data_IF_623789028446
#
_entry.id   IF_623789028446
#
_cell.length_a   1.000
_cell.length_b   1.000
_cell.length_c   1.000
_cell.angle_alpha   90.00
_cell.angle_beta   90.00
_cell.angle_gamma   90.00
#
_symmetry.space_group_name_H-M   'P 1'
#
loop_
_entity.id
_entity.type
_entity.pdbx_description
1 polymer ?
#
# COMPACT_ATOMS: atom_id res chain seq x y z
N UNK A 1 -26.90 -14.11 0.57
CA UNK A 1 -25.79 -14.34 -0.86
C UNK A 1 -25.50 -15.62 -0.02
N UNK A 2 -25.93 -16.72 -0.52
CA UNK A 2 -24.74 -18.18 -0.74
C UNK A 2 -23.59 -17.82 -1.59
N UNK A 3 -22.59 -18.25 -1.15
CA UNK A 3 -21.56 -18.46 -1.88
C UNK A 3 -20.39 -17.21 -1.10
N UNK A 4 -20.48 -15.83 -0.60
CA UNK A 4 -19.58 -14.87 0.21
C UNK A 4 -18.30 -15.28 0.24
N UNK A 5 -17.71 -15.27 0.71
CA UNK A 5 -16.36 -15.45 1.42
C UNK A 5 -16.85 -14.35 2.29
N UNK A 6 -16.36 -15.62 3.93
CA UNK A 6 -16.37 -13.66 5.03
C UNK A 6 -15.53 -13.35 4.84
N UNK A 7 -15.23 -12.15 5.40
CA UNK A 7 -14.05 -11.34 5.63
C UNK A 7 -12.78 -11.24 6.45
N UNK A 8 -13.78 -12.26 7.45
CA UNK A 8 -11.83 -13.18 8.47
C UNK A 8 -11.72 -14.31 7.51
N UNK A 9 -11.67 -14.42 6.67
CA UNK A 9 -10.79 -15.64 5.42
C UNK A 9 -10.58 -14.88 4.73
N UNK A 10 -10.06 -13.99 4.56
CA UNK A 10 -9.80 -13.19 3.40
C UNK A 10 -8.76 -12.08 3.93
N UNK A 11 -7.29 -12.94 3.36
CA UNK A 11 -5.95 -12.30 3.55
C UNK A 11 -5.80 -11.72 2.26
N UNK A 12 -5.25 -10.34 1.83
CA UNK A 12 -4.93 -9.73 0.87
C UNK A 12 -3.49 -8.93 1.61
N UNK A 13 -2.23 -9.73 0.46
CA UNK A 13 -1.25 -8.95 -0.11
C UNK A 13 -1.01 -8.32 -1.13
N UNK A 14 -0.69 -7.09 -0.54
CA UNK A 14 -0.36 -6.16 -1.91
C UNK A 14 0.97 -5.69 -1.97
N UNK A 15 1.28 -5.42 -3.20
CA UNK A 15 2.70 -4.74 -3.67
C UNK A 15 2.83 -3.27 -4.66
N UNK A 16 3.15 -2.46 -3.95
CA UNK A 16 3.21 -1.04 -4.71
C UNK A 16 1.32 -0.75 -5.51
N UNK A 17 0.55 -0.47 -4.45
CA UNK A 17 -0.65 -0.77 -4.75
C UNK A 17 -0.94 1.01 -4.77
N UNK A 18 -1.87 1.28 -5.72
CA UNK A 18 -1.98 2.42 -6.22
C UNK A 18 -3.27 2.88 -4.80
N UNK A 19 -3.34 3.83 -4.61
CA UNK A 19 -5.05 4.56 -3.78
C UNK A 19 -5.97 4.11 -4.38
N UNK A 20 -6.96 3.44 -3.65
CA UNK A 20 -8.31 2.98 -4.51
C UNK A 20 -9.40 3.95 -4.59
N UNK A 21 -9.51 4.74 -3.33
CA UNK A 21 -10.83 5.55 -3.06
C UNK A 21 -10.05 6.43 -2.33
N UNK A 22 -11.49 7.16 -1.73
CA UNK A 22 -11.71 8.00 -1.20
C UNK A 22 -11.38 7.79 0.56
N UNK A 23 -11.03 8.90 1.44
CA UNK A 23 -10.94 8.33 2.92
C UNK A 23 -12.03 7.61 3.46
N UNK A 24 -13.74 7.88 2.97
CA UNK A 24 -14.55 7.15 3.90
C UNK A 24 -14.65 5.51 3.18
N UNK A 25 -13.87 5.19 2.40
CA UNK A 25 -13.66 3.96 1.38
C UNK A 25 -12.54 3.30 2.22
N UNK A 26 -11.63 4.00 2.19
CA UNK A 26 -10.08 3.53 3.14
C UNK A 26 -10.81 3.07 4.39
N UNK A 27 -11.72 4.07 5.27
CA UNK A 27 -12.20 4.30 6.42
C UNK A 27 -12.88 2.68 6.61
N UNK A 28 -14.06 2.60 5.91
CA UNK A 28 -14.85 0.78 5.42
C UNK A 28 -13.69 0.04 5.44
N UNK A 29 -13.21 -0.10 4.90
CA UNK A 29 -12.47 -1.31 4.24
C UNK A 29 -11.29 -1.59 5.54
N UNK A 30 -11.54 -0.48 6.73
CA UNK A 30 -10.44 -0.37 8.02
C UNK A 30 -10.99 -0.60 8.69
N UNK A 31 -12.62 -0.60 8.79
CA UNK A 31 -13.68 -1.37 10.09
C UNK A 31 -14.00 -2.94 9.44
N UNK A 32 -13.60 -3.57 8.72
CA UNK A 32 -13.83 -4.89 8.03
C UNK A 32 -13.08 -5.97 8.76
N UNK A 33 -12.99 -6.75 8.97
CA UNK A 33 -12.21 -8.06 10.41
C UNK A 33 -11.40 -9.09 9.14
N UNK A 34 -10.96 -8.37 8.27
CA UNK A 34 -10.04 -8.65 7.17
C UNK A 34 -8.78 -8.84 7.84
N UNK A 35 -7.37 -9.46 6.92
CA UNK A 35 -6.18 -9.05 7.13
C UNK A 35 -5.48 -8.55 5.99
N UNK A 36 -4.74 -7.63 5.83
CA UNK A 36 -4.20 -6.63 4.78
C UNK A 36 -3.30 -6.37 5.14
N UNK A 37 -2.45 -6.41 4.20
CA UNK A 37 -1.26 -5.93 3.99
C UNK A 37 -0.63 -4.87 2.53
N UNK A 38 -0.33 -3.73 2.61
CA UNK A 38 0.41 -3.00 1.72
C UNK A 38 1.97 -3.13 2.01
N UNK A 39 2.24 -3.66 0.76
CA UNK A 39 3.81 -3.65 0.69
C UNK A 39 4.60 -2.91 -0.43
N UNK A 40 4.95 -1.48 0.04
CA UNK A 40 5.59 -0.40 -0.71
C UNK A 40 7.32 0.00 -0.53
N UNK A 41 7.03 -0.16 -1.59
CA UNK A 41 9.47 0.62 -1.89
C UNK A 41 9.48 1.99 -1.78
N UNK A 42 10.11 2.52 -1.42
CA UNK A 42 10.41 4.10 -0.83
C UNK A 42 11.40 4.35 -2.61
N UNK A 43 10.06 5.59 -3.25
CA UNK A 43 11.10 5.89 -4.66
C UNK A 43 9.61 5.57 -5.59
N UNK A 44 8.46 4.26 -5.05
CA UNK A 44 7.44 3.67 -5.54
C UNK A 44 6.43 4.84 -6.26
N UNK A 45 6.64 5.61 -7.22
CA UNK A 45 5.35 6.03 -7.56
C UNK A 45 4.25 6.06 -7.78
N UNK A 46 3.42 4.46 -7.46
CA UNK A 46 2.42 3.65 -7.54
C UNK A 46 1.91 3.34 -6.60
N UNK A 47 3.18 3.42 -5.98
CA UNK A 47 2.41 3.09 -4.33
C UNK A 47 1.76 4.47 -3.71
N UNK A 48 2.51 5.51 -3.97
CA UNK A 48 1.87 6.81 -3.25
C UNK A 48 1.09 7.21 -4.68
N UNK A 49 0.24 6.63 -6.08
CA UNK A 49 -0.80 7.53 -6.82
C UNK A 49 -1.71 6.98 -6.64
N UNK A 50 -2.90 7.35 -6.47
CA UNK A 50 -3.52 8.66 -6.85
C UNK A 50 -3.14 9.56 -5.76
N UNK A 51 -2.60 10.86 -5.66
CA UNK A 51 -2.38 11.99 -4.48
C UNK A 51 -3.69 11.96 -3.37
N UNK A 52 -2.86 12.51 -2.51
CA UNK A 52 -4.20 12.90 -1.30
C UNK A 52 -5.04 14.07 -1.72
N UNK A 53 -4.20 15.01 -2.40
CA UNK A 53 -4.51 16.33 -2.44
C UNK A 53 -5.35 16.22 -3.71
N UNK A 54 -5.60 14.86 -4.11
CA UNK A 54 -6.60 14.76 -5.12
C UNK A 54 -8.28 14.43 -4.64
N UNK A 55 -7.78 13.90 -3.26
CA UNK A 55 -8.96 13.56 -1.95
C UNK A 55 -8.72 12.08 -2.14
N UNK A 56 -7.87 10.82 -2.14
CA UNK A 56 -7.98 9.66 -2.67
C UNK A 56 -6.58 9.75 -1.13
N UNK A 57 -7.11 8.20 -0.51
CA UNK A 57 -6.52 7.75 0.73
C UNK A 57 -6.20 5.90 0.69
N UNK A 58 -5.17 5.74 1.50
CA UNK A 58 -4.98 4.08 1.37
C UNK A 58 -5.67 3.87 2.71
N UNK A 59 -5.87 2.81 2.39
CA UNK A 59 -6.46 1.90 3.93
C UNK A 59 -5.26 1.37 4.82
N UNK A 60 -5.08 0.92 5.92
CA UNK A 60 -4.36 0.86 6.63
C UNK A 60 -3.27 -0.26 6.43
N UNK A 61 -2.33 0.00 7.36
CA UNK A 61 -1.26 -1.50 7.41
C UNK A 61 -0.39 -1.92 6.13
N UNK A 62 0.51 -0.70 5.83
CA UNK A 62 1.32 -0.15 5.44
C UNK A 62 2.67 -1.02 6.04
N UNK A 63 3.49 -1.92 5.19
CA UNK A 63 4.78 -1.84 5.10
C UNK A 63 5.86 -1.69 4.18
N UNK A 64 6.73 -1.08 4.72
CA UNK A 64 7.37 0.25 3.59
C UNK A 64 8.97 -0.18 3.86
N UNK A 65 9.76 -0.62 2.76
CA UNK A 65 11.31 -0.94 2.74
C UNK A 65 11.51 0.03 1.72
N UNK A 66 12.39 0.92 3.13
CA UNK A 66 12.69 2.45 3.38
C UNK A 66 14.12 2.36 1.68
N UNK A 67 14.60 4.00 2.00
CA UNK A 67 15.84 3.55 1.04
C UNK A 67 16.80 2.91 1.71
N UNK A 68 17.47 2.56 2.83
CA UNK A 68 18.42 1.59 3.07
C UNK A 68 18.21 0.14 2.94
N UNK A 69 16.76 0.09 2.26
CA UNK A 69 16.64 -1.71 1.81
C UNK A 69 15.57 -2.39 3.73
N UNK A 70 15.49 -1.51 4.62
CA UNK A 70 14.93 -1.93 5.38
C UNK A 70 13.58 -1.86 5.45
N UNK A 71 13.07 -2.51 6.48
CA UNK A 71 11.65 -2.82 6.57
C UNK A 71 10.83 -1.98 7.66
N UNK A 72 10.24 -1.52 7.73
CA UNK A 72 9.30 -0.78 8.86
C UNK A 72 8.20 -1.01 8.44
N UNK A 73 7.33 -0.91 9.90
CA UNK A 73 6.09 -0.92 9.41
C UNK A 73 5.73 0.62 10.50
N UNK A 74 5.14 0.67 8.84
CA UNK A 74 4.06 2.17 9.30
C UNK A 74 3.21 2.34 10.08
N UNK A 75 2.49 3.65 10.51
CA UNK A 75 1.12 4.10 11.17
C UNK A 75 -0.07 2.31 10.83
N UNK A 76 -0.17 2.33 11.81
CA UNK A 76 -1.47 1.48 11.52
C UNK A 76 -2.96 2.13 11.67
N UNK A 77 -2.70 3.48 11.94
CA UNK A 77 -3.91 4.42 12.60
C UNK A 77 -4.35 5.33 11.03
N UNK A 78 -2.96 6.03 10.24
CA UNK A 78 -3.39 7.09 9.51
C UNK A 78 -1.84 6.23 8.34
N UNK A 79 -2.14 7.70 7.07
CA UNK A 79 -0.83 7.67 6.18
C UNK A 79 0.32 8.17 7.36
N UNK A 80 0.99 7.42 7.68
CA UNK A 80 2.73 7.76 7.91
C UNK A 80 3.45 8.54 6.49
N UNK A 81 3.67 9.82 6.84
CA UNK A 81 4.45 10.69 6.34
C UNK A 81 6.03 9.98 6.05
N UNK A 82 6.70 9.41 7.16
CA UNK A 82 8.22 9.21 6.80
C UNK A 82 7.56 7.54 5.71
N UNK A 83 6.46 6.85 6.04
CA UNK A 83 6.60 5.80 4.71
C UNK A 83 5.91 6.11 3.30
N UNK A 84 5.51 7.33 3.17
CA UNK A 84 5.17 7.78 1.59
C UNK A 84 5.35 8.87 1.10
N UNK A 85 5.94 9.91 2.10
CA UNK A 85 6.67 11.34 1.49
C UNK A 85 7.69 11.36 0.96
N UNK A 86 8.26 10.10 0.32
CA UNK A 86 9.27 10.50 -0.57
C UNK A 86 8.75 11.28 -2.39
N UNK A 87 8.19 12.04 -1.76
CA UNK A 87 7.80 13.01 -2.91
C UNK A 87 8.57 13.86 -3.91
N UNK A 88 8.97 13.65 -5.09
CA UNK A 88 9.82 13.87 -6.08
C UNK A 88 11.19 12.87 -5.97
N UNK A 89 11.34 11.96 -5.37
CA UNK A 89 12.42 11.01 -5.92
C UNK A 89 11.56 9.39 -5.72
N UNK A 90 11.48 9.58 -7.53
CA UNK A 90 10.62 8.23 -8.25
C UNK A 90 11.68 7.47 -8.57
N UNK A 91 11.26 6.27 -8.78
CA UNK A 91 12.20 5.00 -9.39
C UNK A 91 11.17 4.60 -9.86
N UNK A 92 10.98 4.19 -11.37
CA UNK A 92 10.13 3.35 -12.00
C UNK A 92 10.57 1.72 -11.73
N UNK A 93 12.01 1.94 -11.06
CA UNK A 93 12.68 0.54 -11.16
C UNK A 93 11.93 -0.40 -9.39
N UNK A 94 11.58 0.91 -8.30
CA UNK A 94 11.08 0.71 -7.14
C UNK A 94 10.02 0.16 -7.25
N UNK A 95 8.85 0.46 -8.28
CA UNK A 95 7.97 -0.15 -8.62
C UNK A 95 7.85 -1.56 -8.58
N UNK A 96 8.95 -1.94 -9.21
CA UNK A 96 8.91 -3.74 -9.49
C UNK A 96 10.01 -4.18 -8.52
N UNK A 97 10.45 -3.86 -7.59
CA UNK A 97 11.85 -4.35 -7.09
C UNK A 97 11.26 -4.53 -5.16
N UNK A 98 11.41 -5.48 -4.50
CA UNK A 98 10.53 -5.72 -3.56
C UNK A 98 11.77 -6.81 -2.31
N UNK A 99 12.64 -5.89 -1.70
CA UNK A 99 13.67 -6.79 -0.96
C UNK A 99 14.59 -7.30 -2.40
N UNK A 100 15.04 -8.56 -2.27
CA UNK A 100 16.02 -9.15 -3.14
C UNK A 100 15.30 -10.01 -4.43
N UNK A 101 13.61 -9.40 -4.37
CA UNK A 101 12.70 -10.01 -5.86
C UNK A 101 12.52 -8.46 -6.56
N UNK A 102 12.33 -9.29 -7.68
CA UNK A 102 11.90 -8.06 -8.86
C UNK A 102 10.87 -8.97 -9.54
N UNK A 103 9.62 -8.09 -9.15
CA UNK A 103 8.49 -9.03 -10.27
C UNK A 103 8.56 -8.67 -11.56
N UNK A 104 7.94 -9.55 -12.14
CA UNK A 104 8.08 -8.90 -14.05
C UNK A 104 7.78 -7.42 -14.42
N UNK A 105 7.99 -6.84 -15.41
CA UNK A 105 7.32 -5.74 -15.91
C UNK A 105 6.34 -6.66 -17.17
N UNK A 106 6.21 -7.85 -17.15
CA UNK A 106 5.53 -8.82 -18.45
C UNK A 106 4.06 -9.15 -17.69
N UNK A 107 3.13 -8.33 -17.24
CA UNK A 107 1.87 -8.59 -17.22
C UNK A 107 0.93 -9.32 -18.09
#
# INVERSE_FOLDING_TARGET
QAGAIPWEKIHVVTYGQPRLGNPEFADYLNTQPWTSTRVTNYGDLIAISYGRFLGYAHNQHNMHINKYGQTTQCSTYEEDENCIGYVGDFSREAHFTYWDQRINSKC
#
